data_IF_377602878505
#
_entry.id   IF_377602878505
#
_cell.length_a   1.000
_cell.length_b   1.000
_cell.length_c   1.000
_cell.angle_alpha   90.00
_cell.angle_beta   90.00
_cell.angle_gamma   90.00
#
_symmetry.space_group_name_H-M   'P 1'
#
loop_
_entity.id
_entity.type
_entity.pdbx_description
1 polymer ?
#
# COMPACT_ATOMS: atom_id res chain seq x y z
N UNK A 1 -4.83 17.63 0.55
CA UNK A 1 -3.59 17.04 0.15
C UNK A 1 -2.74 15.98 1.72
N UNK A 2 -2.04 16.54 2.17
CA UNK A 2 -1.08 15.88 3.09
C UNK A 2 -2.45 15.25 4.34
N UNK A 3 -3.27 15.26 4.72
CA UNK A 3 -3.96 14.82 5.54
C UNK A 3 -5.04 13.93 4.69
N UNK A 4 -5.17 13.62 3.54
CA UNK A 4 -6.03 12.71 3.08
C UNK A 4 -5.23 11.38 2.56
N UNK A 5 -4.06 11.81 2.21
CA UNK A 5 -3.15 10.63 1.80
C UNK A 5 -2.73 9.70 3.06
N UNK A 6 -2.53 10.22 4.02
CA UNK A 6 -2.75 9.62 5.57
C UNK A 6 -4.00 8.81 6.19
N UNK A 7 -4.70 8.91 5.38
CA UNK A 7 -5.78 7.99 5.67
C UNK A 7 -6.72 7.17 4.47
N UNK A 8 -5.50 7.43 3.53
CA UNK A 8 -5.86 6.70 2.21
C UNK A 8 -5.72 5.11 2.57
N UNK A 9 -6.22 4.11 2.29
CA UNK A 9 -6.07 2.95 2.29
C UNK A 9 -6.12 2.32 0.82
N UNK A 10 -5.24 1.69 1.24
CA UNK A 10 -4.51 0.64 0.06
C UNK A 10 -4.79 -1.03 0.17
N UNK A 11 -5.51 -1.52 -0.58
CA UNK A 11 -5.06 -3.17 -0.17
C UNK A 11 -4.61 -3.54 -1.15
N UNK A 12 -4.11 -4.88 -0.45
CA UNK A 12 -3.07 -5.82 -0.91
C UNK A 12 -3.20 -6.89 -1.01
N UNK A 13 -2.85 -8.02 -1.64
CA UNK A 13 -3.41 -9.28 -1.86
C UNK A 13 -2.49 -10.31 -2.39
N UNK A 14 -2.14 -11.57 -1.01
CA UNK A 14 -0.66 -12.57 -1.54
C UNK A 14 -1.41 -13.85 -1.47
N UNK A 15 -1.02 -14.45 -2.04
CA UNK A 15 -0.83 -16.19 -1.69
C UNK A 15 -2.10 -16.18 -3.22
N UNK A 16 -2.25 -15.54 -4.17
CA UNK A 16 -3.15 -15.42 -4.84
C UNK A 16 -4.77 -14.88 -4.35
N UNK A 17 -4.40 -13.94 -3.49
CA UNK A 17 -5.79 -13.62 -3.10
C UNK A 17 -6.15 -14.39 -1.53
N UNK A 18 -5.70 -15.26 -1.01
CA UNK A 18 -5.27 -16.19 0.73
C UNK A 18 -5.16 -15.43 1.38
N UNK A 19 -4.23 -14.03 1.61
CA UNK A 19 -4.18 -13.26 2.65
C UNK A 19 -4.10 -11.60 2.05
N UNK A 20 -5.38 -10.65 2.59
CA UNK A 20 -5.16 -9.41 2.25
C UNK A 20 -5.37 -8.87 3.57
N UNK A 21 -4.63 -7.40 3.44
CA UNK A 21 -3.77 -6.77 4.06
C UNK A 21 -4.72 -5.33 3.73
N UNK A 22 -5.09 -4.77 4.41
CA UNK A 22 -5.90 -3.20 4.00
C UNK A 22 -4.45 -2.34 5.20
N UNK A 23 -3.95 -1.58 4.60
CA UNK A 23 -2.67 -0.35 5.32
C UNK A 23 -3.23 1.00 4.57
N UNK A 24 -3.12 1.18 5.73
CA UNK A 24 -3.06 3.30 5.05
C UNK A 24 -1.62 3.79 4.75
N UNK A 25 -1.87 4.87 4.52
CA UNK A 25 -1.03 5.50 3.78
C UNK A 25 0.37 5.97 5.00
N UNK A 26 -0.03 5.72 6.21
CA UNK A 26 0.86 5.96 7.50
C UNK A 26 1.83 4.70 7.77
N UNK A 27 1.44 3.51 6.55
CA UNK A 27 1.58 2.25 7.15
C UNK A 27 0.97 1.57 8.46
N UNK A 28 0.32 1.96 8.92
CA UNK A 28 -1.08 1.59 9.67
C UNK A 28 -1.41 0.17 9.28
N UNK A 29 -2.02 -0.90 9.61
CA UNK A 29 -2.22 -1.79 9.39
C UNK A 29 -3.24 -1.72 9.97
N UNK A 30 -4.65 -1.34 9.18
CA UNK A 30 -6.14 -1.33 9.28
C UNK A 30 -7.04 -3.65 9.36
N UNK A 31 -6.54 -3.60 8.49
CA UNK A 31 -7.61 -5.70 8.61
C UNK A 31 -6.65 -6.08 7.77
N UNK A 32 -6.38 -7.19 8.46
CA UNK A 32 -6.16 -8.63 7.76
C UNK A 32 -6.97 -9.31 7.42
N UNK A 33 -7.44 -9.90 6.50
CA UNK A 33 -8.15 -11.10 6.31
C UNK A 33 -7.12 -12.55 5.60
N UNK A 34 -7.29 -13.39 6.15
CA UNK A 34 -6.73 -14.63 5.66
C UNK A 34 -7.89 -15.70 5.42
N UNK A 35 -7.84 -16.21 4.21
CA UNK A 35 -8.94 -17.49 4.17
C UNK A 35 -8.73 -18.81 4.56
N UNK A 36 -9.88 -19.26 4.91
CA UNK A 36 -10.28 -20.43 5.89
C UNK A 36 -9.16 -21.69 5.39
N UNK A 37 -9.01 -21.81 4.18
CA UNK A 37 -8.00 -22.56 3.55
C UNK A 37 -6.35 -22.83 4.03
N UNK A 38 -6.11 -21.60 4.03
CA UNK A 38 -4.65 -21.22 5.06
C UNK A 38 -4.52 -21.33 6.33
N UNK A 39 -5.40 -21.27 7.16
CA UNK A 39 -5.92 -22.40 8.51
C UNK A 39 -5.39 -23.64 8.31
N UNK A 40 -5.63 -23.96 7.51
CA UNK A 40 -5.62 -26.19 7.81
C UNK A 40 -4.12 -26.51 6.92
N UNK A 41 -3.20 -25.29 6.72
CA UNK A 41 -2.05 -25.04 6.58
C UNK A 41 -0.95 -25.41 6.93
N UNK A 42 0.40 -25.84 6.77
CA UNK A 42 1.71 -25.12 7.83
C UNK A 42 1.64 -24.21 8.27
N UNK A 43 2.03 -23.95 9.75
CA UNK A 43 1.80 -22.08 10.33
C UNK A 43 3.00 -21.66 9.73
N UNK A 44 4.08 -22.48 9.16
CA UNK A 44 5.41 -22.09 8.36
C UNK A 44 5.15 -21.10 7.01
N UNK A 45 4.18 -21.50 6.71
CA UNK A 45 3.69 -21.29 5.15
C UNK A 45 2.83 -19.85 5.58
N UNK A 46 1.68 -19.81 6.39
CA UNK A 46 0.80 -19.06 6.75
C UNK A 46 1.46 -17.79 7.30
N UNK A 47 3.11 -17.76 7.72
CA UNK A 47 3.32 -16.81 8.10
C UNK A 47 4.16 -16.16 7.14
N UNK A 48 5.28 -17.20 6.08
CA UNK A 48 5.35 -16.57 5.13
C UNK A 48 4.79 -15.77 4.63
N UNK A 49 3.28 -16.22 4.18
CA UNK A 49 1.98 -15.35 3.14
C UNK A 49 1.85 -14.09 3.84
N UNK A 50 1.61 -13.93 5.09
CA UNK A 50 1.54 -12.74 6.14
C UNK A 50 2.55 -11.98 5.77
N UNK A 51 3.62 -12.36 5.87
CA UNK A 51 5.46 -11.15 5.61
C UNK A 51 5.39 -11.20 4.36
N UNK A 52 4.60 -11.59 3.28
CA UNK A 52 4.90 -11.17 1.84
C UNK A 52 4.03 -9.81 1.43
N UNK A 53 2.63 -10.22 1.70
CA UNK A 53 1.69 -9.31 2.22
C UNK A 53 2.09 -7.95 2.69
N UNK A 54 2.09 -8.37 3.92
CA UNK A 54 2.52 -6.89 4.40
C UNK A 54 3.66 -6.08 3.80
N UNK A 55 4.61 -6.60 3.76
CA UNK A 55 5.68 -6.22 2.93
C UNK A 55 5.34 -5.35 1.51
N UNK A 56 4.53 -6.12 0.67
CA UNK A 56 3.51 -5.76 -0.60
C UNK A 56 2.68 -4.93 -0.51
N UNK A 57 1.95 -4.54 0.70
CA UNK A 57 1.04 -3.70 1.35
C UNK A 57 2.01 -2.22 1.50
N UNK A 58 3.05 -2.18 2.40
CA UNK A 58 4.03 -1.18 2.30
C UNK A 58 4.34 -0.43 1.15
N UNK A 59 4.98 -1.72 0.26
CA UNK A 59 5.68 -0.75 -1.09
C UNK A 59 4.40 -0.11 -2.15
N UNK A 60 3.08 -0.70 -2.08
CA UNK A 60 2.22 -0.41 -2.78
C UNK A 60 1.72 1.25 -1.81
N UNK A 61 1.47 1.00 -0.80
CA UNK A 61 1.44 2.33 0.25
C UNK A 61 2.74 3.38 -0.53
N UNK A 62 3.77 2.99 -0.35
CA UNK A 62 4.87 3.93 -0.99
C UNK A 62 4.81 4.66 -2.94
N UNK A 63 4.40 3.31 -3.24
CA UNK A 63 4.00 4.04 -4.69
C UNK A 63 2.61 4.28 -5.01
N UNK A 64 1.76 4.28 -4.46
CA UNK A 64 0.38 5.72 -3.98
C UNK A 64 0.82 6.22 -3.72
N UNK A 65 1.47 6.93 -2.52
CA UNK A 65 2.19 8.14 -2.51
C UNK A 65 2.60 9.03 -3.35
N UNK A 66 3.51 8.04 -4.09
CA UNK A 66 4.13 8.75 -5.14
C UNK A 66 4.06 9.33 -5.86
N UNK A 67 2.91 8.46 -6.43
CA UNK A 67 1.93 8.19 -7.88
C UNK A 67 1.13 9.22 -7.81
N UNK A 68 0.02 9.94 -6.27
CA UNK A 68 -0.76 10.99 -5.97
C UNK A 68 0.40 12.26 -5.76
N UNK A 69 1.59 12.33 -5.97
CA UNK A 69 2.54 13.29 -5.24
C UNK A 69 2.44 14.19 -6.90
N UNK A 70 3.16 13.23 -7.94
CA UNK A 70 3.37 13.13 -9.33
C UNK A 70 1.97 13.56 -9.96
N UNK A 71 0.88 13.34 -9.63
CA UNK A 71 -0.42 13.34 -10.00
C UNK A 71 -0.51 15.00 -9.99
N UNK A 72 -0.56 15.40 -8.13
CA UNK A 72 -0.99 16.60 -8.03
C UNK A 72 0.31 18.10 -8.64
N UNK A 73 1.27 17.47 -8.71
CA UNK A 73 2.52 18.24 -9.40
C UNK A 73 2.61 18.47 -10.46
N UNK A 74 1.88 17.35 -11.41
CA UNK A 74 1.42 17.27 -13.02
C UNK A 74 0.10 18.24 -13.30
N UNK A 75 -0.55 18.17 -12.00
CA UNK A 75 -2.28 18.74 -11.83
C UNK A 75 -2.09 19.97 -11.66
N UNK A 76 -0.45 20.63 -10.73
CA UNK A 76 -0.47 22.19 -11.16
C UNK A 76 0.27 22.60 -12.28
N UNK A 77 -0.34 22.86 -13.39
CA UNK A 77 -0.17 23.17 -14.44
C UNK A 77 0.66 25.05 -13.97
N UNK A 78 2.28 24.34 -12.88
CA UNK A 78 3.11 25.22 -12.99
C UNK A 78 3.27 26.25 -13.62
N UNK A 79 3.02 27.92 -13.55
CA UNK A 79 3.14 28.90 -13.66
C UNK A 79 4.06 28.98 -14.39
N UNK A 80 4.51 29.27 -15.78
CA UNK A 80 5.81 29.83 -15.96
C UNK A 80 7.12 29.05 -15.34
N UNK A 81 7.90 27.82 -15.08
CA UNK A 81 9.34 28.45 -15.80
C UNK A 81 9.98 28.01 -14.52
N UNK A 82 9.24 27.56 -13.27
CA UNK A 82 9.86 26.99 -12.01
C UNK A 82 10.69 25.59 -11.96
N UNK A 83 11.87 25.43 -12.91
CA UNK A 83 12.63 24.24 -12.47
C UNK A 83 12.67 23.60 -10.93
N UNK A 84 12.47 23.10 -10.78
CA UNK A 84 12.71 21.81 -9.63
C UNK A 84 14.34 22.15 -9.84
N UNK A 85 14.89 22.58 -8.48
CA UNK A 85 16.27 21.92 -8.05
C UNK A 85 16.57 20.86 -7.53
N UNK A 86 17.16 20.31 -8.93
CA UNK A 86 17.69 18.54 -8.47
C UNK A 86 18.12 18.13 -6.75
#
# INVERSE_FOLDING_TARGET
>A
AKEEMKNHEVEDKSGGGLVTIVMTGKHEVRKVHIDESLLKEDKDMLEDLIAAALNDASNKVDQSTKDRFSSLASGLDLPGGMKLPF
#
